data_IF_044668579058
#
_entry.id   IF_044668579058
#
_cell.length_a   1.000
_cell.length_b   1.000
_cell.length_c   1.000
_cell.angle_alpha   90.00
_cell.angle_beta   90.00
_cell.angle_gamma   90.00
#
_symmetry.space_group_name_H-M   'P 1'
#
loop_
_entity.id
_entity.type
_entity.pdbx_description
1 polymer ?
#
# COMPACT_ATOMS: atom_id res chain seq x y z
N UNK A 1 22.09 5.74 14.98
CA UNK A 1 23.75 5.39 13.87
C UNK A 1 24.90 6.05 14.48
N UNK A 2 25.14 6.37 15.92
CA UNK A 2 26.10 7.25 16.29
C UNK A 2 26.65 6.38 16.52
N UNK A 3 28.54 6.73 16.61
CA UNK A 3 29.31 6.34 16.68
C UNK A 3 30.12 6.07 18.07
N UNK A 4 30.41 5.04 18.40
CA UNK A 4 30.85 4.79 20.13
C UNK A 4 32.22 5.31 20.03
N UNK A 5 33.05 6.04 19.64
CA UNK A 5 34.20 6.82 20.11
C UNK A 5 35.07 6.10 21.20
N UNK A 6 36.24 6.08 21.13
CA UNK A 6 36.86 5.56 22.91
C UNK A 6 37.35 7.45 22.64
N UNK A 7 36.59 7.42 24.40
CA UNK A 7 36.89 9.11 25.15
C UNK A 7 35.65 9.87 24.95
N UNK A 8 34.48 9.66 24.02
CA UNK A 8 33.19 10.32 23.81
C UNK A 8 33.77 10.87 22.38
N UNK A 9 32.62 10.93 21.52
CA UNK A 9 32.55 11.49 20.11
C UNK A 9 32.23 13.00 19.91
N UNK A 10 33.56 13.73 19.25
CA UNK A 10 33.89 14.80 19.64
C UNK A 10 32.87 15.67 18.60
N UNK A 11 32.63 15.36 17.66
CA UNK A 11 31.47 15.63 16.79
C UNK A 11 29.98 16.15 17.55
N UNK A 12 29.61 15.02 18.32
CA UNK A 12 28.63 15.20 18.73
C UNK A 12 28.16 15.94 20.10
N UNK A 13 29.38 15.31 20.99
CA UNK A 13 29.72 17.10 21.58
C UNK A 13 30.26 18.31 21.32
N UNK A 14 30.30 18.28 20.28
CA UNK A 14 30.21 19.92 19.76
C UNK A 14 29.05 20.28 19.45
N UNK A 15 28.34 19.45 18.59
CA UNK A 15 27.06 19.96 18.15
C UNK A 15 25.96 20.04 19.26
N UNK A 16 26.32 19.09 20.37
CA UNK A 16 25.26 19.58 21.17
C UNK A 16 25.73 20.93 22.28
N UNK A 17 26.78 21.15 22.65
CA UNK A 17 26.96 22.01 23.20
C UNK A 17 26.68 23.59 22.15
N UNK A 18 27.42 23.27 20.99
CA UNK A 18 26.56 24.38 20.58
C UNK A 18 24.65 24.97 20.39
N UNK A 19 24.34 23.51 19.77
CA UNK A 19 22.33 23.72 20.22
C UNK A 19 21.88 24.31 21.87
N UNK A 20 22.95 23.73 23.01
CA UNK A 20 22.66 24.33 24.38
C UNK A 20 22.70 25.82 24.68
N UNK A 21 23.64 26.40 23.54
CA UNK A 21 23.89 27.75 23.68
C UNK A 21 23.04 28.71 22.58
N UNK A 22 21.88 27.43 22.07
CA UNK A 22 20.92 28.17 21.36
C UNK A 22 21.35 28.46 20.01
N UNK A 23 22.48 27.78 19.49
CA UNK A 23 23.18 28.11 18.11
C UNK A 23 22.73 26.96 17.25
N UNK A 24 21.88 26.99 16.46
CA UNK A 24 21.32 26.08 15.79
C UNK A 24 21.75 25.98 14.28
N UNK A 25 22.17 24.66 13.67
CA UNK A 25 22.65 24.66 12.42
C UNK A 25 21.78 25.51 11.29
N UNK A 26 20.06 25.11 11.34
CA UNK A 26 19.14 25.50 10.88
C UNK A 26 18.57 26.95 11.11
N UNK A 27 18.25 27.34 11.89
CA UNK A 27 17.80 28.68 12.62
C UNK A 27 18.79 29.77 12.11
N UNK A 28 20.23 29.45 12.97
CA UNK A 28 20.86 30.56 12.82
C UNK A 28 22.90 29.64 12.38
N UNK A 29 22.23 29.17 11.23
CA UNK A 29 24.00 28.83 10.10
C UNK A 29 25.14 29.27 10.19
N UNK A 30 25.03 30.20 9.83
CA UNK A 30 26.06 31.46 9.57
C UNK A 30 27.09 31.08 10.93
N UNK A 31 26.04 31.12 12.42
CA UNK A 31 26.73 31.41 13.80
C UNK A 31 27.21 30.02 14.31
N UNK A 32 26.60 28.77 13.84
CA UNK A 32 26.73 27.70 13.27
C UNK A 32 27.72 27.47 12.87
N UNK A 33 28.18 27.79 12.09
CA UNK A 33 29.44 27.42 11.18
C UNK A 33 31.05 28.40 11.71
N UNK A 34 30.57 29.87 12.06
CA UNK A 34 31.67 30.27 12.66
C UNK A 34 32.27 29.57 13.93
N UNK A 35 31.27 29.49 14.83
CA UNK A 35 31.39 29.08 15.98
C UNK A 35 32.24 27.44 16.16
N UNK A 36 31.58 26.37 15.03
CA UNK A 36 32.05 25.09 15.30
C UNK A 36 33.48 24.73 15.07
N UNK A 37 34.71 25.45 14.27
CA UNK A 37 36.05 24.96 14.14
C UNK A 37 36.45 25.36 15.55
N UNK A 38 35.86 26.10 16.48
CA UNK A 38 36.42 26.13 17.59
C UNK A 38 36.30 25.28 19.03
N UNK A 39 34.62 24.74 18.85
CA UNK A 39 34.11 24.38 19.56
C UNK A 39 35.02 22.87 19.01
N UNK A 40 34.72 22.66 18.44
CA UNK A 40 35.82 20.65 17.48
C UNK A 40 36.86 21.02 18.34
N UNK A 41 37.45 21.77 18.03
CA UNK A 41 38.90 21.48 18.35
C UNK A 41 38.96 21.64 19.64
N UNK A 42 38.21 21.86 20.65
CA UNK A 42 37.91 22.56 22.30
C UNK A 42 38.05 20.98 22.53
N UNK A 43 36.43 20.31 21.83
CA UNK A 43 35.98 18.65 22.47
C UNK A 43 37.16 18.09 21.78
N UNK A 44 37.76 18.00 20.52
CA UNK A 44 39.06 16.93 20.52
C UNK A 44 40.14 17.15 21.33
N UNK A 45 40.47 18.03 21.82
CA UNK A 45 41.46 18.21 23.19
C UNK A 45 40.90 17.69 24.26
N UNK A 46 39.49 17.88 24.75
CA UNK A 46 38.65 17.17 26.37
C UNK A 46 39.07 15.93 26.07
N UNK A 47 39.06 15.44 24.59
CA UNK A 47 38.73 13.57 24.77
C UNK A 47 39.84 12.73 24.25
N UNK A 48 40.89 13.50 24.19
CA UNK A 48 42.11 13.15 23.94
C UNK A 48 42.87 12.36 24.90
N UNK A 49 42.57 12.87 26.13
CA UNK A 49 42.95 11.92 27.33
C UNK A 49 42.52 10.69 27.86
N UNK A 50 41.05 10.84 27.73
CA UNK A 50 40.12 9.80 27.84
C UNK A 50 39.78 8.84 26.80
N UNK A 51 40.20 8.94 25.58
CA UNK A 51 41.05 8.28 24.50
C UNK A 51 41.85 7.22 24.72
N UNK A 52 43.02 7.81 25.35
CA UNK A 52 44.68 7.41 25.56
C UNK A 52 44.34 6.48 26.85
N UNK A 53 43.30 6.87 27.66
CA UNK A 53 43.17 5.95 29.09
C UNK A 53 42.18 4.59 28.57
N UNK A 54 41.46 4.88 27.81
CA UNK A 54 40.51 3.38 27.29
C UNK A 54 40.99 2.90 26.18
N UNK A 55 42.27 3.46 25.49
CA UNK A 55 42.60 2.43 24.35
C UNK A 55 43.97 1.52 25.54
N UNK A 56 44.14 2.20 26.26
CA UNK A 56 45.53 1.69 27.37
C UNK A 56 44.62 0.33 28.23
N UNK A 57 43.30 0.80 28.51
CA UNK A 57 42.52 -0.56 29.04
C UNK A 57 41.99 -1.67 28.49
N UNK A 58 41.92 -1.45 26.99
CA UNK A 58 42.37 -2.28 25.94
C UNK A 58 40.50 -2.08 24.78
N UNK A 59 40.03 -0.40 24.72
CA UNK A 59 38.97 -0.30 24.31
C UNK A 59 37.97 -0.71 24.86
N UNK A 60 36.64 -0.67 23.46
CA UNK A 60 35.26 -0.74 23.50
C UNK A 60 34.86 -2.46 23.88
N UNK A 61 34.90 -2.88 25.35
CA UNK A 61 34.47 -4.11 25.14
C UNK A 61 32.82 -4.27 24.87
N UNK A 62 32.05 -5.22 23.80
CA UNK A 62 31.12 -5.62 23.26
C UNK A 62 30.81 -6.84 24.26
N UNK A 63 29.80 -6.50 24.50
CA UNK A 63 28.92 -7.94 25.62
C UNK A 63 27.83 -7.69 24.73
N UNK A 64 27.45 -9.11 24.03
CA UNK A 64 26.11 -10.15 23.50
C UNK A 64 25.47 -10.43 24.39
N UNK A 65 24.03 -9.93 25.14
CA UNK A 65 23.50 -11.26 26.04
C UNK A 65 22.66 -12.03 25.26
N UNK A 66 22.27 -12.22 24.08
CA UNK A 66 21.94 -13.13 23.51
C UNK A 66 22.21 -13.17 21.61
N UNK A 67 21.50 -14.21 21.08
CA UNK A 67 21.95 -14.00 19.73
C UNK A 67 20.48 -13.65 18.92
N UNK A 68 20.76 -12.59 17.73
CA UNK A 68 19.58 -12.03 17.10
C UNK A 68 19.53 -12.49 16.26
N UNK A 69 18.16 -12.71 15.80
CA UNK A 69 18.03 -13.71 14.37
C UNK A 69 18.53 -13.88 13.11
N UNK A 70 19.26 -12.33 12.92
CA UNK A 70 20.75 -13.19 12.09
C UNK A 70 21.81 -12.78 12.10
N UNK A 71 22.38 -13.20 11.64
CA UNK A 71 24.43 -13.30 11.73
C UNK A 71 24.73 -11.64 12.03
N UNK A 72 24.41 -10.96 10.41
CA UNK A 72 24.93 -9.76 9.74
C UNK A 72 24.04 -8.79 11.45
N UNK A 73 22.87 -8.90 11.94
CA UNK A 73 22.88 -8.07 13.22
C UNK A 73 23.88 -8.24 14.56
N UNK A 74 24.24 -9.39 15.00
CA UNK A 74 25.01 -9.75 16.01
C UNK A 74 26.60 -9.27 15.65
N UNK A 75 26.97 -9.10 14.12
CA UNK A 75 28.28 -8.29 13.90
C UNK A 75 28.13 -7.00 13.78
N UNK A 76 26.89 -6.04 13.65
CA UNK A 76 26.73 -5.37 13.26
C UNK A 76 27.00 -4.42 14.60
N UNK A 77 26.76 -5.26 16.20
CA UNK A 77 26.99 -5.08 17.30
C UNK A 77 28.20 -5.45 17.71
N UNK A 78 29.02 -6.37 17.09
CA UNK A 78 30.78 -6.44 16.95
C UNK A 78 31.45 -4.97 16.72
N UNK A 79 31.33 -4.87 15.58
CA UNK A 79 31.90 -3.91 14.63
C UNK A 79 31.38 -2.32 15.50
N UNK A 80 30.83 -2.22 16.49
CA UNK A 80 30.52 -1.29 17.77
C UNK A 80 32.13 -1.00 18.46
N UNK A 81 32.96 -2.13 18.89
CA UNK A 81 34.49 -2.15 19.52
C UNK A 81 35.08 -2.34 17.97
N UNK A 82 36.50 -1.98 17.86
CA UNK A 82 37.77 -1.96 16.98
C UNK A 82 37.30 -1.02 16.18
N UNK A 83 37.11 -0.01 16.31
CA UNK A 83 36.87 1.54 15.23
C UNK A 83 37.94 2.06 15.02
N UNK A 84 38.48 2.30 13.23
CA UNK A 84 39.62 3.13 13.18
C UNK A 84 41.10 2.04 13.61
N UNK A 85 40.62 1.13 13.76
CA UNK A 85 42.68 0.14 14.38
C UNK A 85 42.09 0.10 15.84
N UNK A 86 41.11 0.84 16.79
CA UNK A 86 41.55 0.58 17.78
C UNK A 86 41.50 -0.56 18.52
N UNK A 87 42.07 -0.23 20.31
CA UNK A 87 41.44 -1.78 20.43
C UNK A 87 40.46 -1.92 20.74
N UNK A 88 40.28 -3.23 21.12
CA UNK A 88 38.60 -3.94 21.27
C UNK A 88 38.32 -5.05 21.40
N UNK A 89 37.45 -5.76 22.55
CA UNK A 89 37.04 -6.88 22.30
C UNK A 89 35.40 -7.09 22.07
N UNK A 90 34.76 -8.04 21.30
CA UNK A 90 33.77 -8.52 21.63
C UNK A 90 33.11 -10.34 22.24
N UNK A 91 32.42 -10.59 23.33
CA UNK A 91 32.21 -11.71 23.59
C UNK A 91 30.38 -11.82 23.60
N UNK A 92 29.98 -12.89 23.24
CA UNK A 92 28.81 -12.87 23.27
C UNK A 92 28.68 -13.83 24.40
N UNK A 93 27.89 -13.92 25.95
CA UNK A 93 27.08 -14.65 26.50
C UNK A 93 25.70 -15.30 25.87
N UNK A 94 25.65 -16.46 26.07
CA UNK A 94 24.44 -17.00 25.22
C UNK A 94 24.18 -18.25 26.83
N UNK A 95 22.88 -18.55 26.48
CA UNK A 95 21.59 -19.29 27.44
C UNK A 95 21.31 -20.10 26.27
N UNK A 96 21.20 -21.71 27.04
CA UNK A 96 20.22 -22.56 25.85
C UNK A 96 18.64 -22.31 26.10
N UNK A 97 18.05 -21.13 27.45
CA UNK A 97 17.46 -20.87 27.48
C UNK A 97 16.75 -19.50 27.04
N UNK A 98 17.44 -19.25 25.88
CA UNK A 98 17.29 -18.01 25.14
C UNK A 98 16.48 -18.37 24.33
N UNK A 99 15.82 -17.16 23.73
CA UNK A 99 14.26 -17.24 22.85
C UNK A 99 14.55 -17.70 21.93
N UNK A 100 15.76 -18.18 21.06
CA UNK A 100 15.96 -18.44 19.73
C UNK A 100 16.58 -19.94 19.74
N UNK A 101 17.11 -20.57 21.37
CA UNK A 101 16.66 -21.58 21.61
C UNK A 101 15.47 -22.04 22.20
N UNK A 102 14.72 -21.75 22.70
CA UNK A 102 13.25 -22.31 22.62
C UNK A 102 12.66 -22.24 21.76
N UNK A 103 12.87 -21.63 20.58
CA UNK A 103 11.78 -21.49 19.50
C UNK A 103 12.00 -22.70 18.44
N UNK A 104 13.49 -23.04 18.39
CA UNK A 104 13.38 -24.42 17.98
C UNK A 104 14.41 -25.57 17.93
N UNK A 105 14.48 -25.90 19.86
CA UNK A 105 14.47 -27.17 19.99
C UNK A 105 14.54 -27.42 21.48
N UNK A 106 13.57 -26.55 22.37
CA UNK A 106 13.16 -27.11 23.87
C UNK A 106 13.31 -28.71 24.04
N UNK A 107 12.70 -29.24 23.58
CA UNK A 107 12.99 -30.34 23.98
C UNK A 107 14.60 -31.00 24.07
N UNK A 108 15.20 -30.98 23.03
CA UNK A 108 16.89 -31.45 23.24
C UNK A 108 17.52 -30.54 24.40
N UNK A 109 17.22 -29.33 23.98
CA UNK A 109 18.06 -28.24 25.23
C UNK A 109 17.43 -28.96 26.58
N UNK A 110 16.31 -29.28 27.27
CA UNK A 110 16.07 -29.53 28.69
C UNK A 110 16.39 -31.11 28.86
N UNK A 111 16.69 -31.93 27.39
CA UNK A 111 17.57 -33.70 28.02
C UNK A 111 18.56 -33.31 28.38
N UNK A 112 19.24 -32.53 27.54
CA UNK A 112 21.41 -32.14 27.81
C UNK A 112 20.90 -31.63 28.89
N UNK A 113 20.23 -30.54 29.31
CA UNK A 113 20.12 -29.85 31.21
C UNK A 113 20.30 -30.69 32.08
N UNK A 114 19.25 -31.80 31.53
CA UNK A 114 18.79 -32.63 32.58
C UNK A 114 19.86 -34.01 33.00
N UNK A 115 20.34 -34.35 31.61
CA UNK A 115 20.97 -35.53 31.35
C UNK A 115 22.74 -35.19 32.27
N UNK A 116 23.11 -33.81 31.23
CA UNK A 116 24.39 -33.10 32.10
C UNK A 116 24.45 -32.41 32.90
N UNK A 117 24.96 -33.19 34.36
CA UNK A 117 25.00 -32.75 35.66
C UNK A 117 26.31 -31.68 35.98
N UNK A 118 26.68 -30.91 34.85
CA UNK A 118 27.08 -29.92 34.34
C UNK A 118 26.60 -28.38 35.27
N UNK A 119 27.46 -27.90 36.01
CA UNK A 119 27.60 -27.35 36.80
C UNK A 119 26.87 -25.47 36.10
N UNK A 120 25.70 -25.17 36.94
CA UNK A 120 25.22 -23.96 36.00
C UNK A 120 26.30 -22.71 35.58
N UNK A 121 27.47 -22.50 36.37
CA UNK A 121 27.99 -21.15 36.29
C UNK A 121 29.35 -21.97 35.35
N UNK A 122 29.46 -23.48 35.30
CA UNK A 122 30.42 -23.59 33.86
C UNK A 122 30.24 -23.42 32.41
N UNK A 123 30.96 -22.51 31.71
CA UNK A 123 30.91 -22.47 30.73
C UNK A 123 30.66 -24.04 29.52
N UNK A 124 29.70 -23.70 28.58
CA UNK A 124 29.40 -25.30 27.66
C UNK A 124 30.18 -25.15 26.58
N UNK A 125 31.50 -25.57 26.70
CA UNK A 125 32.62 -26.21 25.29
C UNK A 125 32.05 -27.22 24.73
N UNK A 126 31.26 -27.63 23.51
CA UNK A 126 30.90 -28.15 22.88
C UNK A 126 30.67 -28.05 21.78
N UNK A 127 31.14 -28.60 20.62
CA UNK A 127 30.87 -28.83 19.32
C UNK A 127 29.25 -28.79 18.49
N UNK A 128 28.86 -30.11 19.32
CA UNK A 128 27.34 -29.82 19.27
C UNK A 128 26.36 -28.91 19.99
N UNK A 129 26.28 -28.23 20.74
CA UNK A 129 26.24 -26.99 21.69
C UNK A 129 26.26 -25.71 20.05
N UNK A 130 27.46 -25.26 19.74
CA UNK A 130 27.83 -24.46 19.14
C UNK A 130 27.28 -24.64 17.62
N UNK A 131 27.06 -25.60 17.40
CA UNK A 131 26.58 -26.40 15.66
C UNK A 131 25.15 -26.30 15.93
N UNK A 132 24.24 -26.45 17.20
CA UNK A 132 22.81 -26.16 17.11
C UNK A 132 22.43 -24.67 17.27
N UNK A 133 23.29 -24.04 17.65
CA UNK A 133 22.96 -22.83 17.97
C UNK A 133 23.06 -21.97 16.48
N UNK A 134 23.98 -22.68 15.56
CA UNK A 134 24.05 -22.28 14.57
C UNK A 134 22.92 -22.17 13.47
N UNK A 135 23.03 -23.21 13.88
CA UNK A 135 21.76 -24.47 12.32
C UNK A 135 20.45 -23.40 13.14
N UNK A 136 19.84 -23.15 14.40
CA UNK A 136 18.72 -22.53 14.77
C UNK A 136 18.66 -21.12 14.11
N UNK A 137 19.90 -19.74 14.23
CA UNK A 137 19.93 -19.02 13.52
C UNK A 137 20.02 -18.95 11.92
N UNK A 138 20.28 -19.66 11.69
CA UNK A 138 20.34 -19.88 9.98
C UNK A 138 18.71 -20.49 9.65
N UNK A 139 18.43 -21.08 10.05
CA UNK A 139 17.03 -21.56 10.24
C UNK A 139 15.74 -20.59 9.85
N UNK A 140 16.35 -19.49 11.21
CA UNK A 140 15.46 -18.11 11.34
C UNK A 140 15.96 -17.10 9.91
N UNK A 141 16.94 -17.28 9.67
CA UNK A 141 17.66 -16.49 8.94
C UNK A 141 16.61 -16.66 7.65
N UNK A 142 16.61 -18.22 6.94
CA UNK A 142 15.92 -18.86 5.80
C UNK A 142 14.28 -18.77 6.00
N UNK A 143 13.83 -18.66 6.96
CA UNK A 143 12.32 -18.28 7.41
C UNK A 143 12.11 -16.83 6.82
N UNK A 144 12.97 -15.74 7.48
CA UNK A 144 12.60 -14.73 7.36
C UNK A 144 13.29 -14.24 5.51
N UNK A 145 13.87 -14.84 5.13
CA UNK A 145 14.27 -14.53 3.80
C UNK A 145 12.93 -15.39 2.83
N UNK A 146 12.18 -16.13 3.61
CA UNK A 146 11.45 -16.97 2.41
C UNK A 146 10.28 -16.18 2.94
N UNK A 147 9.98 -15.54 3.89
CA UNK A 147 8.33 -14.63 4.33
C UNK A 147 9.21 -13.30 3.55
N UNK A 148 9.68 -12.74 3.54
CA UNK A 148 10.43 -11.40 2.46
C UNK A 148 10.02 -11.62 1.22
N UNK A 149 10.99 -12.78 0.80
CA UNK A 149 10.23 -13.09 -0.64
C UNK A 149 9.08 -13.82 -1.23
N UNK A 150 7.79 -14.10 0.10
CA UNK A 150 6.34 -14.57 0.04
C UNK A 150 6.20 -13.02 -0.52
N UNK A 151 6.16 -12.02 0.47
CA UNK A 151 5.86 -10.52 0.47
C UNK A 151 5.83 -9.72 -0.66
N UNK A 152 7.25 -10.08 -0.96
CA UNK A 152 7.78 -9.31 -2.57
C UNK A 152 6.79 -9.73 -3.24
N UNK A 153 6.56 -11.10 -4.28
CA UNK A 153 6.20 -12.17 -4.78
C UNK A 153 4.41 -11.60 -5.16
N UNK A 154 3.85 -11.14 -3.89
CA UNK A 154 2.50 -10.43 -3.62
C UNK A 154 2.44 -9.16 -4.42
N UNK A 155 3.69 -8.54 -3.73
CA UNK A 155 3.62 -7.26 -4.07
C UNK A 155 3.93 -7.05 -5.24
N UNK A 156 4.77 -7.59 -6.01
CA UNK A 156 5.12 -7.59 -7.49
C UNK A 156 3.74 -7.53 -8.26
N UNK A 157 2.91 -7.98 -7.90
CA UNK A 157 1.34 -8.70 -8.62
C UNK A 157 0.84 -6.84 -8.40
N UNK A 158 0.30 -6.41 -6.91
CA UNK A 158 -0.22 -5.42 -7.07
C UNK A 158 0.69 -4.22 -8.13
N UNK A 159 1.74 -4.12 -8.10
CA UNK A 159 3.13 -2.93 -7.84
C UNK A 159 2.34 -2.84 -9.75
N UNK A 160 2.26 -3.85 -10.60
CA UNK A 160 2.08 -3.71 -12.04
C UNK A 160 0.77 -2.72 -11.49
N UNK A 161 -0.01 -3.21 -11.47
CA UNK A 161 -1.26 -2.90 -11.14
C UNK A 161 -1.38 -0.84 -10.91
N UNK A 162 -0.81 -0.59 -9.65
CA UNK A 162 -0.37 0.56 -9.58
C UNK A 162 0.11 1.29 -10.46
N UNK A 163 1.42 0.89 -11.29
CA UNK A 163 1.94 1.37 -11.90
C UNK A 163 0.80 2.32 -13.10
N UNK A 164 0.18 1.71 -13.80
CA UNK A 164 -0.69 1.40 -14.76
C UNK A 164 -2.25 2.46 -13.81
N UNK A 165 -2.00 2.53 -12.97
CA UNK A 165 -3.49 3.05 -12.28
C UNK A 165 -2.77 4.68 -12.04
N UNK A 166 -1.66 4.59 -10.95
CA UNK A 166 -0.82 5.75 -10.86
C UNK A 166 -0.40 6.76 -12.34
N UNK A 167 0.22 5.61 -12.89
CA UNK A 167 0.16 6.43 -14.48
C UNK A 167 -0.58 7.23 -15.23
N UNK A 168 -1.95 7.00 -14.87
CA UNK A 168 -3.73 7.79 -15.02
C UNK A 168 -3.78 8.80 -14.46
N UNK A 169 -3.74 8.16 -12.84
CA UNK A 169 -3.65 9.34 -12.03
C UNK A 169 -2.64 10.50 -12.30
N UNK A 170 -1.58 10.36 -12.89
CA UNK A 170 -0.49 11.52 -13.15
C UNK A 170 -0.40 12.15 -14.23
N UNK A 171 -1.45 11.77 -15.29
CA UNK A 171 -1.61 12.45 -16.56
C UNK A 171 -2.90 13.11 -16.33
N UNK A 172 -3.67 13.11 -15.37
CA UNK A 172 -4.56 13.93 -14.95
C UNK A 172 -4.04 14.98 -14.05
N UNK A 173 -3.20 14.84 -13.17
CA UNK A 173 -2.65 16.15 -12.50
C UNK A 173 -1.84 16.80 -12.56
N UNK A 174 -0.94 16.22 -13.81
CA UNK A 174 -0.43 17.18 -14.20
C UNK A 174 -0.77 17.97 -15.53
N UNK A 175 -2.66 17.99 -15.61
CA UNK A 175 -2.95 18.77 -16.51
C UNK A 175 -2.78 18.76 -18.34
N UNK A 176 -2.22 17.10 -18.45
CA UNK A 176 -2.20 16.99 -19.78
C UNK A 176 -3.63 16.85 -20.63
N UNK A 177 -3.61 16.92 -21.74
CA UNK A 177 -4.98 16.82 -22.57
C UNK A 177 -4.95 15.32 -22.75
N UNK A 178 -6.32 14.67 -22.01
CA UNK A 178 -6.97 13.34 -22.39
C UNK A 178 -8.02 13.27 -22.81
N UNK A 179 -8.00 13.85 -24.03
CA UNK A 179 -9.45 14.07 -24.95
C UNK A 179 -9.41 12.55 -25.50
N UNK A 180 -8.16 12.05 -26.17
CA UNK A 180 -8.50 11.08 -27.30
C UNK A 180 -8.57 10.15 -26.34
N UNK A 181 -7.68 9.77 -25.06
CA UNK A 181 -8.07 9.14 -24.50
C UNK A 181 -9.37 8.68 -24.24
N UNK A 182 -10.15 9.56 -23.63
CA UNK A 182 -11.24 9.63 -23.13
C UNK A 182 -12.86 9.01 -23.98
N UNK A 183 -12.34 9.61 -25.30
CA UNK A 183 -12.73 9.33 -26.43
C UNK A 183 -12.59 7.64 -26.82
N UNK A 184 -11.28 7.22 -26.73
CA UNK A 184 -10.86 5.93 -26.74
C UNK A 184 -11.73 5.15 -26.15
N UNK A 185 -12.01 5.26 -24.64
CA UNK A 185 -12.06 4.52 -23.78
C UNK A 185 -14.40 4.39 -24.05
N UNK A 186 -14.79 5.52 -24.32
CA UNK A 186 -15.97 5.87 -25.15
C UNK A 186 -16.29 4.34 -26.19
N UNK A 187 -15.61 4.74 -27.37
CA UNK A 187 -15.37 3.84 -28.28
C UNK A 187 -15.48 2.35 -27.96
N UNK A 188 -14.28 2.01 -27.18
CA UNK A 188 -14.49 0.95 -26.65
C UNK A 188 -14.94 0.18 -25.70
N UNK A 189 -15.83 0.77 -24.92
CA UNK A 189 -16.99 0.66 -24.19
C UNK A 189 -18.39 0.01 -25.33
N UNK A 190 -18.49 0.83 -26.06
CA UNK A 190 -19.33 0.74 -26.96
C UNK A 190 -19.19 -0.41 -27.82
N UNK A 191 -18.08 -0.58 -28.46
CA UNK A 191 -17.62 -1.68 -29.24
C UNK A 191 -17.87 -3.11 -28.53
N UNK A 192 -17.74 -2.74 -27.23
CA UNK A 192 -17.88 -4.18 -26.15
C UNK A 192 -19.17 -4.59 -26.53
N UNK A 193 -20.04 -3.37 -26.12
CA UNK A 193 -22.00 -3.77 -26.29
C UNK A 193 -22.37 -4.62 -27.32
N UNK A 194 -21.84 -3.64 -28.72
CA UNK A 194 -22.05 -4.05 -29.78
C UNK A 194 -21.96 -5.82 -30.18
N UNK A 195 -20.27 -5.83 -30.05
CA UNK A 195 -19.86 -7.87 -30.13
C UNK A 195 -20.50 -8.25 -28.73
N UNK A 196 -20.78 -8.06 -27.81
CA UNK A 196 -21.51 -9.10 -27.13
C UNK A 196 -23.01 -9.15 -27.32
N UNK A 197 -23.48 -8.16 -28.21
CA UNK A 197 -24.95 -9.05 -28.66
C UNK A 197 -24.50 -9.41 -29.97
N UNK A 198 -23.82 -9.27 -30.53
CA UNK A 198 -23.79 -9.32 -32.41
C UNK A 198 -22.37 -10.76 -32.25
N UNK A 199 -22.09 -11.42 -31.10
CA UNK A 199 -21.18 -12.33 -30.88
C UNK A 199 -21.69 -13.80 -31.53
N UNK A 200 -22.95 -14.37 -31.49
CA UNK A 200 -23.57 -15.59 -31.85
C UNK A 200 -25.27 -14.95 -32.52
N UNK A 201 -25.57 -15.78 -33.37
CA UNK A 201 -26.49 -15.40 -33.89
C UNK A 201 -26.94 -14.66 -35.76
N UNK A 202 -27.43 -14.74 -36.41
CA UNK A 202 -27.74 -13.67 -37.39
C UNK A 202 -28.58 -12.52 -37.04
N UNK A 203 -27.93 -11.56 -37.96
CA UNK A 203 -28.28 -10.06 -37.69
C UNK A 203 -30.14 -9.80 -37.48
N UNK A 204 -30.93 -10.78 -37.62
CA UNK A 204 -32.34 -11.08 -37.75
C UNK A 204 -32.10 -11.81 -36.12
N UNK A 205 -31.69 -12.43 -35.40
CA UNK A 205 -31.88 -12.79 -34.64
C UNK A 205 -31.07 -11.85 -33.25
N UNK A 206 -30.20 -11.01 -33.42
CA UNK A 206 -29.67 -9.85 -32.53
C UNK A 206 -31.02 -8.97 -31.89
N UNK A 207 -30.62 -9.05 -30.15
CA UNK A 207 -31.77 -7.98 -29.39
C UNK A 207 -31.42 -6.69 -29.17
N UNK A 208 -31.30 -6.23 -30.79
CA UNK A 208 -31.45 -4.48 -30.94
C UNK A 208 -32.39 -3.85 -30.16
N UNK A 209 -33.16 -4.04 -29.59
CA UNK A 209 -33.62 -3.33 -28.19
C UNK A 209 -32.96 -3.34 -27.22
N UNK A 210 -32.69 -4.60 -26.69
CA UNK A 210 -31.60 -4.17 -25.45
C UNK A 210 -30.56 -4.02 -25.70
N UNK A 211 -29.40 -4.12 -26.73
CA UNK A 211 -28.60 -3.21 -27.75
C UNK A 211 -28.78 -1.92 -27.19
N UNK A 212 -29.90 -0.91 -28.07
CA UNK A 212 -30.21 0.13 -27.79
C UNK A 212 -30.64 0.73 -26.30
N UNK A 213 -31.38 0.06 -25.75
CA UNK A 213 -31.67 0.16 -24.08
C UNK A 213 -29.87 0.52 -23.57
N UNK A 214 -29.08 -0.51 -23.63
CA UNK A 214 -28.04 -0.10 -23.15
C UNK A 214 -26.64 1.46 -23.35
N UNK A 215 -27.02 0.85 -24.83
CA UNK A 215 -26.46 2.38 -25.50
C UNK A 215 -27.18 3.80 -24.92
N UNK A 216 -28.29 3.96 -25.08
CA UNK A 216 -29.03 5.20 -24.43
C UNK A 216 -28.89 5.78 -22.91
N UNK A 217 -28.27 4.43 -22.27
CA UNK A 217 -27.74 4.41 -20.59
C UNK A 217 -26.19 5.14 -20.60
N UNK A 218 -25.65 5.12 -21.63
CA UNK A 218 -24.34 5.54 -21.53
C UNK A 218 -23.91 7.02 -21.81
N UNK A 219 -25.01 6.83 -23.56
CA UNK A 219 -24.78 8.29 -23.93
C UNK A 219 -26.08 8.59 -24.79
N UNK A 220 -26.39 9.91 -25.16
CA UNK A 220 -27.78 10.50 -25.92
C UNK A 220 -27.64 10.09 -27.77
N UNK A 221 -27.92 8.40 -27.30
CA UNK A 221 -27.77 8.08 -28.99
C UNK A 221 -29.24 8.77 -30.05
N UNK A 222 -28.53 9.38 -31.21
CA UNK A 222 -29.23 9.92 -31.94
C UNK A 222 -30.29 9.00 -32.61
N UNK A 223 -29.72 7.83 -33.25
CA UNK A 223 -29.88 6.91 -34.34
C UNK A 223 -30.98 5.84 -33.62
N UNK A 224 -31.75 6.00 -34.28
CA UNK A 224 -33.04 4.82 -34.26
C UNK A 224 -32.61 3.64 -34.71
N UNK A 225 -32.80 2.71 -34.77
CA UNK A 225 -33.31 1.44 -35.14
C UNK A 225 -33.39 1.31 -36.12
N UNK A 226 -34.52 1.55 -37.05
CA UNK A 226 -35.14 1.89 -38.09
C UNK A 226 -33.98 2.53 -38.59
N UNK A 227 -33.10 3.64 -38.57
CA UNK A 227 -32.29 4.09 -39.60
C UNK A 227 -31.48 3.35 -39.80
N UNK A 228 -30.71 2.65 -38.91
CA UNK A 228 -29.26 1.87 -39.08
C UNK A 228 -30.09 0.71 -40.22
N UNK A 229 -31.41 -0.15 -39.85
CA UNK A 229 -31.60 -0.53 -40.91
C UNK A 229 -32.21 -0.71 -41.98
N UNK A 230 -32.09 0.75 -42.14
CA UNK A 230 -32.56 1.51 -43.50
C UNK A 230 -31.49 1.75 -43.94
N UNK A 231 -30.21 2.37 -43.37
CA UNK A 231 -28.95 2.61 -43.92
C UNK A 231 -28.61 1.37 -44.18
N UNK A 232 -28.37 -0.22 -43.78
CA UNK A 232 -28.23 -1.35 -44.09
C UNK A 232 -28.40 -2.11 -45.43
N UNK A 233 -29.95 -1.33 -46.03
CA UNK A 233 -30.91 -1.79 -46.57
C UNK A 233 -31.87 -3.08 -46.21
N UNK A 234 -31.31 -3.81 -45.34
CA UNK A 234 -32.50 -4.39 -44.45
C UNK A 234 -31.50 -5.12 -43.60
N UNK A 235 -33.03 -5.84 -42.38
CA UNK A 235 -32.08 -6.22 -40.94
C UNK A 235 -31.03 -7.30 -41.53
N UNK A 236 -31.28 -8.20 -42.63
CA UNK A 236 -30.84 -9.39 -42.53
C UNK A 236 -29.05 -8.73 -43.17
N UNK A 237 -28.86 -7.52 -44.03
CA UNK A 237 -27.76 -6.80 -44.80
C UNK A 237 -27.45 -6.40 -43.18
N UNK A 238 -27.34 -6.43 -41.94
CA UNK A 238 -26.55 -6.18 -41.07
C UNK A 238 -25.43 -6.57 -40.50
N UNK A 239 -24.06 -6.02 -40.18
CA UNK A 239 -23.03 -6.59 -40.15
C UNK A 239 -22.44 -5.85 -38.04
N UNK A 240 -21.29 -6.60 -37.81
CA UNK A 240 -21.14 -5.70 -36.79
C UNK A 240 -20.09 -4.86 -36.94
N UNK A 241 -19.69 -4.17 -37.87
CA UNK A 241 -18.46 -3.83 -38.01
C UNK A 241 -19.51 -2.38 -38.83
N UNK A 242 -20.42 -2.65 -39.58
CA UNK A 242 -21.39 -1.54 -39.93
C UNK A 242 -22.14 -0.64 -38.62
N UNK A 243 -22.22 -1.33 -37.59
CA UNK A 243 -22.92 -1.50 -36.56
C UNK A 243 -21.99 -0.51 -35.17
N UNK A 244 -20.60 -1.19 -35.71
CA UNK A 244 -19.42 0.04 -35.10
C UNK A 244 -19.28 1.16 -35.42
N UNK A 245 -19.69 1.40 -37.44
CA UNK A 245 -18.98 2.27 -37.96
C UNK A 245 -19.94 3.33 -37.76
N UNK A 246 -21.31 2.88 -37.74
CA UNK A 246 -22.33 3.75 -37.22
C UNK A 246 -22.36 4.27 -35.76
N UNK A 247 -22.37 3.83 -35.52
CA UNK A 247 -22.38 4.04 -33.76
C UNK A 247 -21.07 5.14 -33.08
N UNK A 248 -20.19 4.37 -33.68
CA UNK A 248 -18.90 5.52 -33.49
C UNK A 248 -18.89 7.10 -33.95
N UNK A 249 -19.68 6.87 -35.20
CA UNK A 249 -20.23 7.99 -35.97
C UNK A 249 -20.90 9.33 -35.07
N UNK A 250 -22.14 8.43 -34.66
CA UNK A 250 -22.84 9.21 -33.67
C UNK A 250 -22.21 9.51 -32.52
N UNK A 251 -21.76 8.84 -31.67
CA UNK A 251 -20.90 9.19 -30.46
C UNK A 251 -19.96 10.24 -30.75
N UNK A 252 -19.22 10.54 -31.05
CA UNK A 252 -18.36 10.98 -31.78
C UNK A 252 -19.38 12.73 -32.06
N UNK A 253 -20.28 12.51 -33.27
CA UNK A 253 -21.04 13.64 -33.09
C UNK A 253 -21.90 14.29 -31.27
N UNK A 254 -22.09 13.36 -30.65
CA UNK A 254 -22.99 13.83 -29.62
C UNK A 254 -21.84 14.01 -28.30
N UNK A 255 -20.58 13.73 -28.61
CA UNK A 255 -18.88 14.06 -27.64
C UNK A 255 -19.04 15.76 -27.99
N UNK A 256 -18.77 15.85 -29.39
CA UNK A 256 -18.65 17.80 -30.15
C UNK A 256 -19.65 18.29 -29.76
N UNK A 257 -20.71 18.01 -29.66
CA UNK A 257 -22.26 18.94 -29.66
C UNK A 257 -22.17 19.26 -27.93
N UNK A 258 -21.59 18.17 -27.10
CA UNK A 258 -21.60 18.26 -25.43
C UNK A 258 -20.23 19.23 -25.13
N UNK A 259 -19.41 19.02 -26.18
CA UNK A 259 -18.06 20.17 -26.34
C UNK A 259 -18.48 21.52 -26.70
N UNK A 260 -19.06 21.24 -27.61
CA UNK A 260 -19.91 23.02 -27.91
C UNK A 260 -20.54 23.76 -27.11
N UNK A 261 -21.40 22.46 -26.60
CA UNK A 261 -22.64 23.17 -25.46
C UNK A 261 -21.47 23.67 -23.88
N UNK A 262 -20.62 23.32 -23.84
CA UNK A 262 -20.07 23.26 -22.37
C UNK A 262 -18.52 24.45 -22.49
N UNK A 263 -18.28 24.38 -23.73
CA UNK A 263 -16.79 24.84 -24.24
C UNK A 263 -15.40 23.83 -24.07
N UNK A 264 -14.49 24.29 -25.04
CA UNK A 264 -13.28 23.14 -24.73
C UNK A 264 -12.97 23.20 -23.28
N UNK A 265 -12.55 24.58 -22.95
CA UNK A 265 -12.08 24.14 -21.61
C UNK A 265 -12.46 23.73 -20.28
N UNK A 266 -13.95 23.94 -20.71
CA UNK A 266 -14.94 23.04 -19.28
C UNK A 266 -15.11 21.83 -19.70
N UNK A 267 -15.33 21.44 -21.30
CA UNK A 267 -15.14 19.93 -21.11
C UNK A 267 -13.67 19.47 -20.56
N UNK A 268 -12.22 20.09 -20.81
CA UNK A 268 -11.34 19.24 -20.95
C UNK A 268 -11.46 18.71 -18.89
N UNK A 269 -11.93 19.97 -17.91
CA UNK A 269 -12.03 19.84 -16.93
C UNK A 269 -12.58 18.95 -16.32
N UNK A 270 -13.95 18.69 -17.12
CA UNK A 270 -15.23 17.66 -16.76
C UNK A 270 -14.23 16.33 -16.82
N UNK A 271 -13.99 16.37 -17.75
CA UNK A 271 -12.89 14.85 -18.44
C UNK A 271 -11.90 14.75 -16.76
N UNK A 272 -10.99 15.28 -16.91
CA UNK A 272 -10.40 15.22 -15.93
C UNK A 272 -10.46 14.77 -14.01
N UNK A 273 -11.83 15.28 -13.82
CA UNK A 273 -12.75 15.18 -13.07
C UNK A 273 -13.39 13.80 -12.83
N UNK A 274 -13.98 13.40 -14.01
CA UNK A 274 -14.82 12.76 -14.30
C UNK A 274 -13.81 11.01 -13.68
N UNK A 275 -12.58 11.26 -14.86
CA UNK A 275 -11.54 10.51 -14.95
C UNK A 275 -11.49 10.46 -13.28
N UNK A 276 -10.61 11.02 -12.25
CA UNK A 276 -10.10 11.15 -11.23
C UNK A 276 -11.20 10.39 -10.44
N UNK A 277 -11.86 10.87 -10.34
CA UNK A 277 -13.05 10.24 -9.60
C UNK A 277 -13.64 9.03 -9.59
N UNK A 278 -13.77 8.28 -10.78
CA UNK A 278 -14.21 7.31 -10.82
C UNK A 278 -12.99 6.36 -10.91
N UNK A 279 -12.00 6.47 -11.49
CA UNK A 279 -10.65 5.41 -10.87
C UNK A 279 -10.26 5.87 -9.39
N UNK A 280 -10.24 6.92 -8.56
CA UNK A 280 -9.80 7.14 -6.94
C UNK A 280 -11.16 5.96 -6.55
N UNK A 281 -12.55 5.93 -6.80
CA UNK A 281 -13.06 4.84 -6.31
C UNK A 281 -13.22 3.53 -6.75
N UNK A 282 -12.73 3.34 -8.02
CA UNK A 282 -12.90 1.86 -8.49
C UNK A 282 -11.58 0.68 -8.04
N UNK A 283 -10.41 1.83 -7.66
CA UNK A 283 -9.38 1.68 -7.57
C UNK A 283 -9.51 0.86 -5.78
N UNK A 284 -10.37 2.08 -4.91
CA UNK A 284 -10.01 1.32 -3.50
C UNK A 284 -11.28 0.29 -3.31
N UNK A 285 -12.18 0.66 -4.34
CA UNK A 285 -13.12 -1.21 -4.09
C UNK A 285 -12.43 -2.52 -4.74
N UNK A 286 -11.51 -2.14 -5.80
CA UNK A 286 -10.86 -3.09 -6.04
C UNK A 286 -9.39 -3.83 -4.88
N UNK A 287 -8.62 -2.77 -4.03
CA UNK A 287 -7.89 -2.95 -3.48
C UNK A 287 -8.42 -3.31 -1.86
N UNK A 288 -9.41 -3.09 -2.10
CA UNK A 288 -10.28 -3.99 -0.58
C UNK A 288 -10.46 -5.57 -1.29
N UNK A 289 -11.11 -5.63 -2.30
CA UNK A 289 -11.34 -7.16 -2.86
C UNK A 289 -9.85 -7.92 -2.88
N UNK A 290 -8.83 -6.63 -3.53
CA UNK A 290 -7.27 -7.86 -3.79
C UNK A 290 -6.98 -8.16 -1.47
N UNK A 291 -6.96 -7.71 -1.09
CA UNK A 291 -7.25 -7.75 0.51
C UNK A 291 -7.64 -9.22 0.98
N UNK A 292 -9.04 -9.47 0.12
CA UNK A 292 -9.94 -10.23 0.52
C UNK A 292 -9.49 -11.61 -0.20
N UNK A 293 -8.77 -11.44 -1.75
CA UNK A 293 -8.14 -12.35 -2.29
C UNK A 293 -6.66 -13.07 -1.98
N UNK A 294 -6.06 -11.81 -1.12
CA UNK A 294 -4.82 -12.49 -0.66
C UNK A 294 -4.87 -13.26 1.04
N UNK A 295 -6.11 -12.73 1.88
CA UNK A 295 -6.61 -13.78 2.65
C UNK A 295 -6.99 -15.03 2.80
N UNK A 296 -7.67 -14.93 1.43
CA UNK A 296 -8.26 -16.28 1.28
C UNK A 296 -7.15 -17.37 0.44
N UNK A 297 -6.59 -16.74 -0.67
CA UNK A 297 -5.85 -17.89 -1.21
C UNK A 297 -4.71 -18.98 -0.90
N UNK A 298 -4.55 -18.35 0.23
CA UNK A 298 -3.97 -19.61 1.26
C UNK A 298 -4.66 -20.93 1.79
N UNK A 299 -5.81 -20.91 1.56
CA UNK A 299 -6.88 -22.44 1.63
C UNK A 299 -6.63 -23.22 0.63
N UNK A 300 -6.44 -22.26 -0.73
CA UNK A 300 -6.04 -23.02 -2.19
C UNK A 300 -5.04 -23.89 -2.22
N UNK A 301 -3.75 -23.47 -1.47
CA UNK A 301 -2.56 -24.23 -1.24
C UNK A 301 -2.76 -25.80 -1.09
N UNK A 302 -4.15 -26.37 -0.56
CA UNK A 302 -4.82 -27.59 -0.20
C UNK A 302 -4.91 -28.60 -1.15
N UNK A 303 -5.18 -27.49 -2.61
CA UNK A 303 -6.00 -28.36 -3.92
C UNK A 303 -4.52 -28.68 -5.13
N UNK A 304 -3.09 -28.88 -4.63
CA UNK A 304 -1.84 -28.76 -5.02
C UNK A 304 -2.01 -28.12 -6.24
N UNK A 305 -2.21 -26.79 -6.14
CA UNK A 305 -2.16 -25.72 -7.05
C UNK A 305 -1.37 -24.50 -6.35
N UNK A 306 -0.28 -23.91 -7.03
CA UNK A 306 0.68 -23.01 -6.05
C UNK A 306 -0.94 -21.63 -6.19
N UNK A 307 -0.60 -21.30 -4.89
CA UNK A 307 -1.86 -20.06 -4.75
C UNK A 307 -1.08 -18.66 -5.37
N UNK A 308 0.76 -18.59 -5.44
CA UNK A 308 1.01 -17.05 -6.28
C UNK A 308 0.32 -17.51 -7.25
N UNK A 309 0.44 -18.27 -8.19
CA UNK A 309 -0.23 -18.73 -9.63
C UNK A 309 -1.37 -18.14 -9.75
N UNK A 310 -2.28 -18.36 -9.21
CA UNK A 310 -3.89 -18.53 -8.61
C UNK A 310 -4.53 -17.24 -8.12
N UNK A 311 -3.30 -16.47 -7.44
CA UNK A 311 -3.67 -14.94 -6.96
C UNK A 311 -3.10 -14.21 -8.12
N UNK A 312 -2.17 -14.71 -8.96
CA UNK A 312 -2.21 -13.79 -10.44
C UNK A 312 -3.12 -13.86 -11.39
N UNK A 313 -3.66 -15.11 -11.30
CA UNK A 313 -4.66 -15.17 -12.51
C UNK A 313 -6.14 -14.33 -12.08
N UNK A 314 -6.58 -14.70 -10.72
CA UNK A 314 -7.96 -13.87 -10.28
C UNK A 314 -7.55 -12.50 -9.72
N UNK A 315 -6.45 -11.95 -9.51
CA UNK A 315 -5.77 -10.48 -9.22
C UNK A 315 -6.07 -9.99 -10.86
N UNK A 316 -5.70 -10.59 -11.83
CA UNK A 316 -5.70 -9.89 -13.23
C UNK A 316 -7.21 -10.04 -13.81
N UNK A 317 -7.86 -11.00 -13.46
CA UNK A 317 -9.43 -10.87 -13.89
C UNK A 317 -9.94 -9.74 -13.36
N UNK A 318 -9.66 -9.57 -11.59
CA UNK A 318 -10.30 -8.57 -11.23
C UNK A 318 -9.84 -7.53 -11.56
N UNK A 319 -8.93 -7.11 -11.88
CA UNK A 319 -7.91 -5.36 -12.34
C UNK A 319 -8.72 -5.41 -13.97
N UNK A 320 -8.82 -6.36 -14.58
CA UNK A 320 -9.44 -6.20 -15.97
C UNK A 320 -10.86 -5.64 -15.86
N UNK A 321 -11.88 -6.54 -14.64
CA UNK A 321 -13.08 -6.13 -14.98
C UNK A 321 -13.16 -4.87 -14.08
N UNK A 322 -12.05 -4.98 -13.52
CA UNK A 322 -12.03 -3.18 -13.00
C UNK A 322 -12.17 -2.13 -13.54
N UNK A 323 -11.09 -2.12 -14.85
CA UNK A 323 -10.57 -1.52 -16.00
C UNK A 323 -11.85 -0.70 -16.74
N UNK A 324 -12.70 -2.51 -17.17
CA UNK A 324 -13.54 -2.32 -17.92
C UNK A 324 -14.89 -1.29 -17.25
N UNK A 325 -15.05 -1.71 -16.61
CA UNK A 325 -16.39 -0.76 -15.27
C UNK A 325 -15.90 0.42 -14.90
N UNK A 326 -14.40 0.97 -14.92
CA UNK A 326 -13.86 2.11 -15.20
C UNK A 326 -14.19 2.77 -16.18
N UNK A 327 -14.10 1.91 -17.10
CA UNK A 327 -14.31 2.96 -18.99
C UNK A 327 -15.71 3.27 -18.78
N UNK A 328 -16.38 1.91 -18.43
CA UNK A 328 -17.75 2.50 -19.06
C UNK A 328 -18.69 3.32 -17.78
N UNK A 329 -18.07 3.36 -16.88
CA UNK A 329 -19.00 4.84 -15.71
C UNK A 329 -18.29 5.54 -15.93
N UNK A 330 -16.82 5.84 -16.81
CA UNK A 330 -16.75 7.45 -17.17
C UNK A 330 -17.57 7.71 -18.60
N UNK A 331 -17.27 6.86 -19.46
CA UNK A 331 -18.53 6.66 -20.57
C UNK A 331 -19.61 7.59 -20.45
N UNK A 332 -20.43 6.96 -18.95
CA UNK A 332 -22.04 7.32 -18.84
C UNK A 332 -21.94 8.43 -18.39
N UNK A 333 -20.90 8.87 -17.37
CA UNK A 333 -21.08 10.14 -16.44
C UNK A 333 -20.61 11.16 -17.55
N UNK A 334 -19.59 11.22 -18.27
CA UNK A 334 -19.13 12.04 -19.16
C UNK A 334 -20.68 12.88 -19.87
N UNK A 335 -21.46 11.89 -20.24
CA UNK A 335 -22.58 12.31 -20.78
C UNK A 335 -23.86 12.86 -20.17
N UNK A 336 -23.95 12.27 -19.16
CA UNK A 336 -24.93 12.64 -18.66
C UNK A 336 -25.01 13.38 -16.86
N UNK A 337 -24.04 13.79 -16.72
CA UNK A 337 -23.52 14.24 -15.19
C UNK A 337 -23.91 15.89 -15.71
N UNK A 338 -24.84 16.55 -14.68
CA UNK A 338 -25.03 18.05 -14.79
C UNK A 338 -23.49 19.00 -14.54
N UNK A 339 -23.30 19.52 -15.38
CA UNK A 339 -22.73 20.82 -15.09
C UNK A 339 -22.95 21.76 -14.88
N UNK A 340 -22.49 22.62 -13.86
CA UNK A 340 -22.85 24.21 -13.27
C UNK A 340 -21.34 24.62 -13.49
N UNK A 341 -21.41 25.80 -14.27
CA UNK A 341 -20.17 27.01 -13.88
C UNK A 341 -20.26 27.92 -12.75
N UNK A 342 -20.01 27.69 -11.69
CA UNK A 342 -19.92 28.79 -10.97
C UNK A 342 -19.05 29.63 -11.10
N UNK A 343 -19.04 31.18 -10.88
CA UNK A 343 -18.53 32.21 -11.68
C UNK A 343 -16.50 32.39 -10.96
N UNK A 344 -16.58 31.51 -9.98
CA UNK A 344 -14.90 31.56 -9.45
C UNK A 344 -14.42 30.25 -9.74
N UNK A 345 -14.51 30.16 -11.04
CA UNK A 345 -13.31 29.32 -12.07
C UNK A 345 -13.23 27.43 -11.44
N UNK A 346 -14.55 26.98 -10.37
CA UNK A 346 -14.65 25.91 -10.02
C UNK A 346 -15.54 25.57 -10.71
N UNK A 347 -15.19 24.34 -11.42
CA UNK A 347 -16.46 23.36 -12.07
C UNK A 347 -17.14 22.81 -11.17
N UNK A 348 -17.95 22.93 -10.93
CA UNK A 348 -19.08 21.46 -9.79
C UNK A 348 -19.86 20.96 -10.48
N UNK A 349 -19.80 19.56 -10.56
CA UNK A 349 -20.33 18.81 -11.30
C UNK A 349 -21.35 17.48 -9.86
N UNK A 350 -22.52 17.93 -10.13
CA UNK A 350 -23.13 17.38 -9.13
C UNK A 350 -22.85 15.42 -9.49
N UNK A 351 -23.03 15.28 -8.45
CA UNK A 351 -22.70 13.36 -7.95
C UNK A 351 -21.57 13.08 -8.55
N UNK A 352 -20.09 13.43 -8.67
CA UNK A 352 -18.83 13.60 -8.97
C UNK A 352 -18.19 13.92 -7.29
N UNK A 353 -18.78 14.41 -6.54
CA UNK A 353 -18.45 14.59 -4.96
C UNK A 353 -18.31 13.39 -4.80
N UNK A 354 -17.06 13.24 -3.74
CA UNK A 354 -16.81 11.76 -2.95
C UNK A 354 -17.69 12.12 -1.58
N UNK A 355 -19.00 11.83 -1.45
CA UNK A 355 -19.12 11.78 -0.22
C UNK A 355 -18.50 10.92 0.37
N UNK A 356 -17.47 11.55 1.18
CA UNK A 356 -17.45 10.20 2.71
C UNK A 356 -18.25 9.44 2.30
N UNK A 357 -18.15 8.14 2.09
CA UNK A 357 -18.68 6.82 2.51
C UNK A 357 -19.41 6.84 3.96
N UNK A 358 -20.76 7.11 3.82
CA UNK A 358 -21.12 7.10 5.13
C UNK A 358 -21.21 6.21 5.70
N UNK A 359 -19.66 5.99 6.81
CA UNK A 359 -19.64 4.40 7.14
C UNK A 359 -20.78 4.15 7.52
N UNK A 360 -21.51 3.09 7.35
CA UNK A 360 -22.71 2.71 7.73
C UNK A 360 -22.30 1.99 9.49
N UNK A 361 -22.30 2.79 10.57
CA UNK A 361 -21.73 2.57 11.61
C UNK A 361 -22.22 1.63 12.02
N UNK A 362 -21.36 0.48 12.27
CA UNK A 362 -21.41 -0.87 12.45
C UNK A 362 -22.43 -0.84 13.82
N UNK A 363 -23.44 -0.98 13.59
CA UNK A 363 -24.55 -1.17 15.00
C UNK A 363 -24.41 -2.48 15.68
N UNK A 364 -23.38 -2.05 16.56
CA UNK A 364 -23.21 -3.27 17.67
C UNK A 364 -24.45 -3.45 18.63
N UNK A 365 -25.37 -4.63 18.64
CA UNK A 365 -26.35 -5.00 19.57
C UNK A 365 -25.49 -5.57 20.54
N UNK A 366 -25.08 -4.87 22.12
CA UNK A 366 -24.45 -5.31 23.48
C UNK A 366 -25.91 -5.75 24.23
N UNK A 367 -25.98 -6.70 24.54
CA UNK A 367 -26.73 -6.71 25.92
C UNK A 367 -26.23 -5.98 27.63
N UNK A 368 -26.52 -4.97 27.90
CA UNK A 368 -26.26 -4.84 29.09
C UNK A 368 -26.93 -6.00 30.32
N UNK A 369 -26.29 -5.91 31.59
CA UNK A 369 -26.17 -7.04 32.43
C UNK A 369 -27.73 -6.78 33.02
N UNK A 370 -28.69 -5.68 32.81
CA UNK A 370 -30.24 -5.41 32.84
C UNK A 370 -31.25 -5.69 31.75
N UNK A 371 -30.57 -6.51 30.51
CA UNK A 371 -31.22 -6.90 29.50
C UNK A 371 -31.89 -5.36 28.62
N UNK A 372 -31.40 -4.15 29.37
CA UNK A 372 -32.60 -3.39 28.31
C UNK A 372 -31.22 -3.00 26.91
N UNK A 373 -31.61 -2.72 25.70
CA UNK A 373 -31.24 -2.54 24.70
C UNK A 373 -31.50 -0.87 24.22
N UNK A 374 -30.38 -0.50 24.47
CA UNK A 374 -29.96 0.84 23.97
C UNK A 374 -29.34 0.85 22.39
N UNK A 375 -30.10 1.34 21.42
CA UNK A 375 -29.83 2.01 20.47
C UNK A 375 -29.28 3.60 20.03
N UNK A 376 -28.00 3.82 19.86
CA UNK A 376 -27.61 4.82 20.14
C UNK A 376 -25.99 5.33 19.25
N UNK A 377 -25.58 6.26 18.50
CA UNK A 377 -24.35 6.00 17.85
C UNK A 377 -23.94 6.86 18.77
N UNK A 378 -22.47 6.21 19.71
CA UNK A 378 -21.37 5.90 20.28
C UNK A 378 -20.23 6.68 19.92
N UNK A 379 -19.59 7.40 19.94
CA UNK A 379 -18.59 8.21 19.55
C UNK A 379 -17.30 7.85 20.05
N UNK A 380 -16.24 7.89 19.40
CA UNK A 380 -15.02 6.41 20.11
C UNK A 380 -14.43 7.57 21.33
N UNK A 381 -14.70 8.71 21.95
CA UNK A 381 -14.69 9.41 22.94
C UNK A 381 -15.81 9.56 24.13
N UNK A 382 -16.53 8.89 23.68
CA UNK A 382 -17.66 9.18 24.29
C UNK A 382 -17.83 8.22 26.01
N UNK A 383 -18.94 8.48 26.88
CA UNK A 383 -19.04 7.40 28.30
C UNK A 383 -19.44 6.05 27.18
N UNK A 384 -18.69 5.15 27.71
CA UNK A 384 -18.92 3.43 27.22
C UNK A 384 -20.52 2.95 27.59
N UNK A 385 -21.23 2.31 26.98
CA UNK A 385 -22.72 2.34 27.09
C UNK A 385 -22.90 1.19 28.33
N UNK A 386 -22.14 0.21 28.04
CA UNK A 386 -22.06 -0.58 29.37
C UNK A 386 -21.94 -0.10 30.68
N UNK A 387 -22.22 1.23 31.30
CA UNK A 387 -21.97 2.18 32.43
C UNK A 387 -21.19 1.82 32.98
N UNK A 388 -19.43 1.40 32.53
CA UNK A 388 -18.34 1.16 33.22
C UNK A 388 -17.88 2.45 33.62
N UNK A 389 -18.22 3.65 33.13
CA UNK A 389 -17.62 4.72 33.39
C UNK A 389 -16.26 5.19 32.47
N UNK A 390 -15.65 4.16 31.61
CA UNK A 390 -14.39 4.52 31.20
C UNK A 390 -15.27 5.20 29.35
N UNK A 391 -14.42 5.87 29.07
CA UNK A 391 -14.66 6.27 27.12
C UNK A 391 -14.70 4.83 26.45
N UNK A 392 -15.36 4.97 25.41
CA UNK A 392 -15.22 4.04 24.54
C UNK A 392 -14.54 3.32 23.95
N UNK A 393 -13.15 4.05 23.51
CA UNK A 393 -12.22 3.50 23.25
C UNK A 393 -10.92 2.99 24.13
N UNK A 394 -11.08 2.96 25.69
CA UNK A 394 -10.64 2.13 26.31
C UNK A 394 -11.81 0.97 27.01
N UNK A 395 -12.43 0.69 26.66
CA UNK A 395 -13.12 -0.37 27.08
C UNK A 395 -14.03 -1.02 25.98
N UNK A 396 -14.96 -0.96 25.31
CA UNK A 396 -15.63 -1.90 23.96
C UNK A 396 -15.46 -2.01 22.58
N UNK A 397 -14.21 -0.35 22.94
CA UNK A 397 -13.77 -0.04 21.88
C UNK A 397 -11.87 0.20 21.64
N UNK A 398 -11.90 -0.58 22.70
CA UNK A 398 -10.73 -1.11 22.71
C UNK A 398 -10.39 -2.39 22.34
N UNK A 399 -9.27 -1.78 20.71
CA UNK A 399 -8.94 -3.26 20.09
C UNK A 399 -7.48 -3.73 20.92
N UNK A 400 -7.43 -5.12 20.87
CA UNK A 400 -6.24 -5.89 21.44
C UNK A 400 -4.93 -5.78 19.92
#
# INVERSE_FOLDING_TARGET
GTDIMLGGNPEFMADYELQRRGISPVDNAQEYEAAWPTEIARQKEAVKTGHEEVVALGGLYVLGTERHESRRIDNQLRGRSGRQGDPGESRFYLSLQDELMRRFNSGMVERFLSAAGIPEDSPIESKMVSNAIRSAQTQVEAQNFEMRKNVLKYDDVMNRQRQVIYGERRLVLEGKDIKDQIAEFVDETLIAYIQAETAEGYAEDWDFEKLWAALKSIYPISLSIDDVERAAGSRAGLDADFLIGKITEDVAAAYASREATLGAEVMRELERKVLLSVLDRKWREHLYEMDYLQEGIGLRAMAQRDPLVEYQREGFDLFAAMMDGIKEEIAALLFNVEVTVESNEKINAKGLENKPAQADALQYTAADENGVRTTGDVGRNSPCPCGSGKKYKRCHGAAQ
#
